data_IF_345598087660
#
_entry.id   IF_345598087660
#
_cell.length_a   1.000
_cell.length_b   1.000
_cell.length_c   1.000
_cell.angle_alpha   90.00
_cell.angle_beta   90.00
_cell.angle_gamma   90.00
#
_symmetry.space_group_name_H-M   'P 1'
#
loop_
_entity.id
_entity.type
_entity.pdbx_description
1 polymer ?
#
# COMPACT_ATOMS: atom_id res chain seq x y z
N UNK A 1 -16.20 -51.54 52.47
CA UNK A 1 -16.34 -49.77 51.77
C UNK A 1 -15.63 -49.95 50.55
N UNK A 2 -16.24 -49.81 49.59
CA UNK A 2 -15.49 -49.89 48.08
C UNK A 2 -14.60 -48.73 48.03
N UNK A 3 -13.32 -48.54 47.87
CA UNK A 3 -13.01 -46.68 47.52
C UNK A 3 -13.12 -46.27 46.35
N UNK A 4 -13.68 -45.55 45.82
CA UNK A 4 -13.73 -45.15 44.86
C UNK A 4 -12.66 -44.70 44.08
N UNK A 5 -11.95 -45.09 43.30
CA UNK A 5 -10.89 -45.03 42.49
C UNK A 5 -10.97 -43.42 41.50
N UNK A 6 -10.08 -42.07 41.91
CA UNK A 6 -10.84 -40.51 41.61
C UNK A 6 -10.41 -41.44 39.95
N UNK A 7 -10.87 -40.87 38.92
CA UNK A 7 -10.58 -40.92 37.71
C UNK A 7 -9.30 -40.16 36.85
N UNK A 8 -8.76 -40.84 36.76
CA UNK A 8 -6.96 -39.54 36.63
C UNK A 8 -7.48 -38.92 34.60
N UNK A 9 -6.65 -37.61 35.41
CA UNK A 9 -7.29 -36.45 34.47
C UNK A 9 -6.66 -37.02 32.81
N UNK A 10 -6.91 -36.75 31.88
CA UNK A 10 -6.74 -36.67 30.62
C UNK A 10 -6.28 -34.92 29.92
N UNK A 11 -4.57 -35.37 30.56
CA UNK A 11 -3.81 -34.28 29.80
C UNK A 11 -3.27 -34.33 28.01
N UNK A 12 -4.35 -35.14 27.58
CA UNK A 12 -3.41 -34.95 26.31
C UNK A 12 -4.17 -33.49 25.26
N UNK A 13 -5.19 -32.50 26.03
CA UNK A 13 -5.41 -31.34 25.58
C UNK A 13 -4.82 -30.05 25.83
N UNK A 14 -3.83 -29.91 27.02
CA UNK A 14 -3.15 -29.15 27.51
C UNK A 14 -1.45 -28.55 26.09
N UNK A 15 -1.22 -29.57 25.69
CA UNK A 15 0.26 -29.80 25.04
C UNK A 15 -0.47 -29.28 23.74
N UNK A 16 -1.81 -29.63 22.55
CA UNK A 16 -2.18 -29.26 22.02
C UNK A 16 -2.87 -27.55 22.33
N UNK A 17 -3.36 -27.07 22.77
CA UNK A 17 -3.56 -25.88 23.52
C UNK A 17 -2.18 -24.81 23.44
N UNK A 18 -1.15 -25.24 23.94
CA UNK A 18 -0.07 -24.51 23.89
C UNK A 18 0.31 -24.49 22.43
N UNK A 19 0.71 -25.74 21.70
CA UNK A 19 0.91 -25.34 20.43
C UNK A 19 0.16 -24.57 19.50
N UNK A 20 -1.30 -24.24 19.74
CA UNK A 20 -2.31 -23.25 19.24
C UNK A 20 -1.99 -22.10 19.90
N UNK A 21 -1.37 -21.83 20.89
CA UNK A 21 -1.28 -20.59 21.20
C UNK A 21 -0.02 -19.97 20.41
N UNK A 22 0.70 -20.85 21.01
CA UNK A 22 2.34 -20.89 20.01
C UNK A 22 2.51 -20.77 18.40
N UNK A 23 1.70 -21.16 17.66
CA UNK A 23 1.04 -20.72 16.95
C UNK A 23 0.37 -19.54 15.84
N UNK A 24 -0.97 -19.48 17.30
CA UNK A 24 -1.28 -17.90 16.73
C UNK A 24 -0.61 -16.78 17.25
N UNK A 25 0.70 -17.22 18.15
CA UNK A 25 1.63 -15.86 18.46
C UNK A 25 2.64 -15.59 17.52
N UNK A 26 2.89 -16.84 16.26
CA UNK A 26 3.95 -16.35 15.79
C UNK A 26 3.14 -15.97 14.51
N UNK A 27 1.93 -16.14 14.21
CA UNK A 27 0.88 -15.41 13.09
C UNK A 27 0.68 -13.99 13.39
N UNK A 28 0.69 -13.71 14.84
CA UNK A 28 0.44 -12.27 15.13
C UNK A 28 1.51 -11.52 14.93
N UNK A 29 2.91 -12.18 15.77
CA UNK A 29 3.93 -11.92 15.03
C UNK A 29 4.73 -11.39 13.78
N UNK A 30 4.28 -12.27 12.91
CA UNK A 30 4.26 -12.28 11.14
C UNK A 30 3.33 -10.84 10.97
N UNK A 31 1.71 -11.11 11.19
CA UNK A 31 0.83 -9.79 10.93
C UNK A 31 1.58 -8.43 11.25
N UNK A 32 1.81 -8.26 12.80
CA UNK A 32 2.31 -6.58 13.03
C UNK A 32 4.03 -6.50 12.33
N UNK A 33 4.87 -7.81 11.82
CA UNK A 33 6.46 -6.97 11.93
C UNK A 33 6.35 -6.82 10.61
N UNK A 34 5.61 -7.13 9.26
CA UNK A 34 5.51 -6.74 7.77
C UNK A 34 5.22 -5.25 7.83
N UNK A 35 4.00 -4.39 8.01
CA UNK A 35 4.09 -3.47 8.24
C UNK A 35 4.92 -2.53 9.55
N UNK A 36 5.37 -2.65 10.38
CA UNK A 36 6.63 -1.96 10.68
C UNK A 36 7.81 -1.78 10.39
N UNK A 37 8.45 -2.86 9.53
CA UNK A 37 9.53 -2.96 8.30
C UNK A 37 9.23 -1.55 7.09
N UNK A 38 7.92 -1.52 6.50
CA UNK A 38 7.61 -0.23 5.74
C UNK A 38 7.75 1.35 6.46
N UNK A 39 7.04 1.24 7.80
CA UNK A 39 7.56 2.57 8.38
C UNK A 39 8.77 2.96 8.47
N UNK A 40 9.61 1.89 8.86
CA UNK A 40 11.05 2.26 9.57
C UNK A 40 12.07 2.57 8.13
N UNK A 41 11.66 1.79 7.19
CA UNK A 41 12.14 1.70 5.64
C UNK A 41 11.58 3.29 5.16
N UNK A 42 10.52 3.85 5.24
CA UNK A 42 10.25 5.06 4.71
C UNK A 42 11.17 6.16 5.67
N UNK A 43 10.53 5.96 7.11
CA UNK A 43 11.50 7.23 7.83
C UNK A 43 13.10 7.38 7.67
N UNK A 44 13.91 5.85 7.73
CA UNK A 44 15.31 6.47 7.41
C UNK A 44 15.33 6.46 6.35
N UNK A 45 15.16 6.42 4.80
CA UNK A 45 15.26 6.82 3.54
C UNK A 45 14.64 8.24 3.68
N UNK A 46 13.91 9.01 4.38
CA UNK A 46 13.44 10.55 4.62
C UNK A 46 15.09 11.13 5.00
N UNK A 47 15.68 10.52 6.17
CA UNK A 47 16.78 10.70 7.41
C UNK A 47 18.09 10.54 6.36
N UNK A 48 18.30 9.60 5.64
CA UNK A 48 19.69 9.20 4.80
C UNK A 48 18.94 10.01 3.53
N UNK A 49 20.50 11.25 3.38
CA UNK A 49 20.50 11.73 1.87
C UNK A 49 21.14 11.15 1.00
N UNK A 50 20.79 9.44 1.04
CA UNK A 50 21.68 8.46 -0.38
C UNK A 50 21.60 9.15 -1.80
N UNK A 51 22.04 9.29 -2.59
CA UNK A 51 21.56 9.42 -3.99
C UNK A 51 20.19 8.46 -4.43
N UNK A 52 19.24 8.77 -4.50
CA UNK A 52 18.27 7.74 -5.06
C UNK A 52 18.60 7.55 -6.69
N UNK A 53 18.83 6.15 -6.84
CA UNK A 53 18.75 5.55 -7.37
C UNK A 53 17.89 6.61 -9.29
N UNK A 54 18.51 6.75 -9.94
CA UNK A 54 17.32 7.61 -10.89
C UNK A 54 15.64 6.65 -11.55
N UNK A 55 15.15 7.42 -11.28
CA UNK A 55 13.68 6.83 -11.25
C UNK A 55 13.36 6.54 -13.01
N UNK A 56 13.82 5.45 -13.40
CA UNK A 56 13.01 4.89 -14.27
C UNK A 56 11.61 5.35 -15.03
N UNK A 57 11.04 6.06 -15.72
CA UNK A 57 9.98 6.02 -15.71
C UNK A 57 8.98 4.67 -16.33
N UNK A 58 7.84 4.52 -15.51
CA UNK A 58 7.27 3.11 -15.53
C UNK A 58 6.74 3.07 -17.07
N UNK A 59 6.26 4.69 -17.82
CA UNK A 59 6.04 4.31 -19.36
C UNK A 59 6.38 5.83 -19.68
N UNK A 60 7.09 6.06 -21.11
CA UNK A 60 7.25 7.42 -21.19
C UNK A 60 6.77 8.29 -21.83
N UNK A 61 5.57 7.15 -22.34
CA UNK A 61 4.41 8.35 -23.23
C UNK A 61 3.60 9.22 -22.46
N UNK A 62 3.26 9.19 -21.50
CA UNK A 62 2.74 10.11 -19.99
C UNK A 62 2.98 9.32 -19.29
N UNK A 63 3.33 9.83 -18.00
CA UNK A 63 3.63 9.55 -17.10
C UNK A 63 4.17 10.69 -15.68
N UNK A 64 4.13 10.32 -14.66
CA UNK A 64 4.30 11.21 -13.65
C UNK A 64 5.84 10.64 -12.77
N UNK A 65 6.38 11.63 -12.55
CA UNK A 65 7.54 11.09 -11.46
C UNK A 65 7.64 12.31 -10.52
N UNK A 66 8.14 11.79 -9.52
CA UNK A 66 8.17 13.08 -8.18
C UNK A 66 9.20 12.70 -7.31
N UNK A 67 10.28 12.84 -7.72
CA UNK A 67 11.85 11.99 -7.16
C UNK A 67 11.97 12.65 -5.55
N UNK A 68 11.97 13.53 -5.43
CA UNK A 68 11.70 13.85 -3.88
C UNK A 68 11.19 13.31 -2.69
N UNK A 69 9.96 12.42 -3.35
CA UNK A 69 9.37 11.59 -2.66
C UNK A 69 9.00 10.25 -3.48
N UNK A 70 9.89 9.52 -4.78
CA UNK A 70 10.22 8.04 -4.67
C UNK A 70 9.02 8.54 -5.45
N UNK A 71 7.74 8.80 -6.15
CA UNK A 71 6.56 8.49 -6.82
C UNK A 71 6.71 8.14 -8.11
N UNK A 72 6.82 7.01 -8.91
CA UNK A 72 5.78 6.98 -10.50
C UNK A 72 4.75 6.17 -10.65
N UNK A 73 4.34 7.17 -11.49
CA UNK A 73 3.01 6.30 -12.15
C UNK A 73 2.33 6.35 -13.29
N UNK A 74 1.73 6.28 -14.39
CA UNK A 74 1.41 6.41 -15.73
C UNK A 74 -0.07 7.26 -15.88
N UNK A 75 -0.01 7.88 -16.57
CA UNK A 75 -1.60 8.95 -16.44
C UNK A 75 -2.53 8.00 -17.46
N UNK A 76 -3.77 7.84 -17.11
CA UNK A 76 -4.65 7.82 -18.29
C UNK A 76 -4.82 8.91 -18.71
N UNK A 77 -5.07 9.42 -19.94
CA UNK A 77 -5.49 10.69 -20.47
C UNK A 77 -6.71 11.19 -20.93
N UNK A 78 -7.12 12.36 -21.31
CA UNK A 78 -8.60 12.28 -21.47
C UNK A 78 -10.12 11.76 -20.69
N UNK A 79 -9.36 11.52 -19.40
CA UNK A 79 -10.33 11.24 -18.54
C UNK A 79 -11.60 12.38 -18.28
N UNK A 80 -12.87 11.76 -18.35
CA UNK A 80 -14.50 12.57 -18.29
C UNK A 80 -13.89 12.60 -16.80
N UNK A 81 -14.09 13.81 -16.16
CA UNK A 81 -14.28 13.64 -14.65
C UNK A 81 -15.64 13.63 -14.46
N UNK A 82 -16.37 13.77 -15.32
CA UNK A 82 -17.84 13.96 -15.17
C UNK A 82 -18.56 12.67 -15.02
N UNK A 83 -18.09 11.97 -15.71
CA UNK A 83 -18.34 10.26 -15.86
C UNK A 83 -17.61 9.44 -14.66
N UNK A 84 -18.42 9.41 -13.51
CA UNK A 84 -17.86 8.60 -12.11
C UNK A 84 -16.96 7.05 -12.55
N UNK A 85 -17.86 6.65 -13.49
CA UNK A 85 -17.69 5.49 -14.03
C UNK A 85 -16.00 5.18 -15.16
N UNK A 86 -15.86 6.11 -15.82
CA UNK A 86 -14.72 6.03 -16.38
C UNK A 86 -13.77 6.84 -15.59
N UNK A 87 -13.75 7.59 -14.85
CA UNK A 87 -13.25 8.54 -13.60
C UNK A 87 -12.84 7.23 -12.86
N UNK A 88 -13.32 6.30 -11.79
CA UNK A 88 -12.97 5.53 -11.41
C UNK A 88 -12.28 4.27 -11.34
N UNK A 89 -12.33 4.18 -12.97
CA UNK A 89 -11.69 3.40 -14.00
C UNK A 89 -10.25 3.43 -13.96
N UNK A 90 -10.14 4.87 -14.46
CA UNK A 90 -9.01 5.26 -14.55
C UNK A 90 -8.15 5.26 -13.33
N UNK A 91 -8.37 5.42 -12.44
CA UNK A 91 -7.85 5.64 -10.83
C UNK A 91 -7.36 4.36 -10.83
N UNK A 92 -8.27 3.39 -10.81
CA UNK A 92 -7.20 2.08 -11.03
C UNK A 92 -6.15 1.38 -11.69
N UNK A 93 -6.00 2.31 -12.34
CA UNK A 93 -4.61 2.21 -13.73
C UNK A 93 -3.69 2.91 -13.67
N UNK A 94 -3.92 4.19 -12.81
CA UNK A 94 -2.50 5.69 -12.68
C UNK A 94 -3.58 6.64 -12.07
N UNK A 95 -3.17 7.66 -12.97
CA UNK A 95 -3.46 9.16 -12.41
C UNK A 95 -4.46 9.06 -13.75
N UNK A 96 -5.59 10.09 -13.47
CA UNK A 96 -6.65 10.58 -14.53
C UNK A 96 -6.18 11.96 -14.80
N UNK A 97 -5.62 12.08 -15.62
CA UNK A 97 -5.70 13.65 -16.43
C UNK A 97 -7.26 13.67 -17.03
N UNK A 98 -7.59 14.61 -16.36
CA UNK A 98 -9.03 15.40 -16.85
C UNK A 98 -9.10 16.40 -18.11
N UNK A 99 -9.93 15.48 -19.09
CA UNK A 99 -10.42 16.05 -20.26
C UNK A 99 -10.77 17.50 -20.17
N UNK A 100 -9.88 18.01 -21.61
CA UNK A 100 -10.17 19.80 -21.50
C UNK A 100 -9.33 20.19 -20.57
N UNK A 101 -8.10 19.74 -20.32
CA UNK A 101 -6.89 20.31 -19.53
C UNK A 101 -6.03 20.19 -20.27
N UNK A 102 -5.23 21.09 -20.33
CA UNK A 102 -4.14 21.27 -20.97
C UNK A 102 -2.62 20.31 -20.93
N UNK A 103 -1.96 19.69 -21.84
CA UNK A 103 -1.26 18.90 -21.82
C UNK A 103 0.40 19.06 -21.37
N UNK A 104 1.61 18.79 -20.93
CA UNK A 104 2.85 18.75 -20.59
C UNK A 104 3.26 19.81 -22.16
N UNK A 105 3.52 21.03 -21.87
CA UNK A 105 4.33 21.86 -22.77
C UNK A 105 3.01 22.66 -23.26
N UNK A 106 1.82 22.18 -23.57
CA UNK A 106 0.98 23.34 -24.21
C UNK A 106 0.56 25.16 -23.12
N UNK A 107 1.29 25.12 -22.01
CA UNK A 107 1.14 26.58 -21.36
C UNK A 107 -0.47 26.97 -20.80
N UNK A 108 -0.78 25.80 -20.20
CA UNK A 108 -2.39 25.93 -19.58
C UNK A 108 -1.94 25.04 -18.09
N UNK A 109 -2.82 25.29 -17.52
CA UNK A 109 -3.36 24.41 -16.12
C UNK A 109 -3.90 23.31 -16.79
N UNK A 110 -3.24 22.08 -15.95
CA UNK A 110 -3.20 20.51 -15.99
C UNK A 110 -3.83 19.69 -15.06
N UNK A 111 -5.03 19.39 -14.90
CA UNK A 111 -5.58 18.62 -13.55
C UNK A 111 -5.04 17.05 -13.77
N UNK A 112 -4.90 16.48 -12.80
CA UNK A 112 -4.21 15.16 -12.25
C UNK A 112 -5.04 15.07 -11.24
N UNK A 113 -5.59 13.98 -11.01
CA UNK A 113 -6.11 13.02 -9.92
C UNK A 113 -5.70 12.00 -9.68
N UNK A 114 -5.67 11.46 -8.57
CA UNK A 114 -5.45 9.73 -7.86
C UNK A 114 -6.09 9.80 -6.50
N UNK A 115 -5.96 8.41 -6.75
CA UNK A 115 -6.61 8.03 -4.98
C UNK A 115 -6.06 8.18 -3.99
N UNK A 116 -6.21 9.09 -3.01
CA UNK A 116 -5.65 8.81 -1.72
C UNK A 116 -5.71 7.77 -1.35
N UNK A 117 -4.90 7.81 -0.46
CA UNK A 117 -4.60 6.26 0.49
C UNK A 117 -4.18 6.73 1.87
N UNK A 118 -5.13 5.94 3.53
CA UNK A 118 -4.05 6.51 4.35
C UNK A 118 -3.17 5.30 4.78
N UNK A 119 -3.07 4.30 4.05
CA UNK A 119 -2.08 3.30 4.59
C UNK A 119 -1.05 2.83 3.16
N UNK A 120 -0.16 2.29 3.66
CA UNK A 120 0.64 1.62 2.85
C UNK A 120 0.47 1.05 1.61
N UNK A 121 0.29 -0.49 2.37
CA UNK A 121 -0.41 -1.39 1.94
C UNK A 121 -1.84 -1.17 1.08
N UNK A 122 -2.79 0.07 1.36
CA UNK A 122 -3.41 0.82 0.18
C UNK A 122 -2.75 1.43 -0.93
N UNK A 123 -1.75 2.15 -0.33
CA UNK A 123 -1.12 2.69 -1.78
C UNK A 123 -1.04 1.99 -2.74
N UNK A 124 -0.01 1.12 -2.47
CA UNK A 124 0.16 -0.33 -3.11
C UNK A 124 -0.20 -0.65 -4.49
N UNK A 125 -1.89 -1.00 -3.59
CA UNK A 125 -3.49 -1.56 -4.37
C UNK A 125 -3.72 -0.67 -5.11
N UNK A 126 -3.94 0.43 -4.89
CA UNK A 126 -4.90 1.70 -5.43
C UNK A 126 -4.13 2.57 -6.13
N UNK A 127 -2.88 2.61 -6.43
CA UNK A 127 -1.78 3.31 -7.03
C UNK A 127 -2.05 5.21 -6.32
N UNK A 128 -2.11 5.09 -5.40
CA UNK A 128 -1.95 6.23 -4.29
C UNK A 128 -0.80 7.01 -4.62
N UNK A 129 -0.65 7.17 -5.35
CA UNK A 129 0.86 8.11 -6.16
C UNK A 129 1.07 9.33 -5.12
N UNK A 130 0.10 10.43 -4.52
CA UNK A 130 0.05 11.70 -3.45
C UNK A 130 0.38 11.21 -2.28
N UNK A 131 0.58 9.79 -1.50
CA UNK A 131 0.43 9.24 -0.32
C UNK A 131 1.49 10.18 0.72
N UNK A 132 2.82 10.48 -0.48
CA UNK A 132 3.87 10.88 -0.02
C UNK A 132 4.18 12.66 0.54
N UNK A 133 2.40 13.41 0.01
CA UNK A 133 3.25 14.40 -0.23
C UNK A 133 2.05 15.31 1.21
N UNK A 134 2.07 14.40 2.34
CA UNK A 134 2.30 15.24 4.11
C UNK A 134 3.43 16.15 4.16
#
# INVERSE_FOLDING_TARGET
MPTLKKPKPNNLFAPIGFVLLLFGGVLLLKLAWEPLKLETRYTLSRTINSPRPPLTPVNTDFSLVIEKIGAMAPIVQDVNSQDSGQYQRALTRGIAHAAGTSLPGQGGNIFLFAHSSANPLDASRFNSVFYLVH
#
